data_IF_276451555222
#
_entry.id   IF_276451555222
#
_cell.length_a   1.000
_cell.length_b   1.000
_cell.length_c   1.000
_cell.angle_alpha   90.00
_cell.angle_beta   90.00
_cell.angle_gamma   90.00
#
_symmetry.space_group_name_H-M   'P 1'
#
loop_
_entity.id
_entity.type
_entity.pdbx_description
1 polymer ?
#
# COMPACT_ATOMS: atom_id res chain seq x y z
N UNK A 1 -32.52 23.49 -58.74
CA UNK A 1 -31.41 24.12 -57.56
C UNK A 1 -32.02 23.12 -56.45
N UNK A 2 -30.67 22.57 -55.51
CA UNK A 2 -29.72 22.28 -55.90
C UNK A 2 -29.18 21.36 -55.17
N UNK A 3 -28.61 19.89 -55.44
CA UNK A 3 -27.13 19.43 -55.77
C UNK A 3 -26.95 18.48 -54.51
N UNK A 4 -26.54 17.05 -54.95
CA UNK A 4 -25.75 16.01 -54.37
C UNK A 4 -25.17 16.07 -53.53
N UNK A 5 -25.30 15.33 -52.27
CA UNK A 5 -23.90 14.62 -51.86
C UNK A 5 -22.94 14.71 -50.79
N UNK A 6 -22.40 14.64 -49.94
CA UNK A 6 -22.21 12.94 -49.35
C UNK A 6 -22.18 12.39 -47.91
N UNK A 7 -22.02 11.54 -47.29
CA UNK A 7 -21.78 10.57 -46.31
C UNK A 7 -20.46 11.31 -45.42
N UNK A 8 -21.16 11.14 -44.31
CA UNK A 8 -20.13 11.54 -42.84
C UNK A 8 -20.57 10.02 -42.34
N UNK A 9 -19.85 9.06 -42.30
CA UNK A 9 -18.87 8.43 -41.28
C UNK A 9 -18.10 8.52 -40.15
N UNK A 10 -19.30 8.27 -39.14
CA UNK A 10 -18.74 8.13 -37.83
C UNK A 10 -18.07 7.52 -37.17
N UNK A 11 -16.96 6.54 -37.59
CA UNK A 11 -16.12 6.06 -37.30
C UNK A 11 -15.76 6.14 -35.49
N UNK A 12 -16.11 6.20 -34.89
CA UNK A 12 -16.15 6.35 -33.25
C UNK A 12 -15.83 5.13 -32.42
N UNK A 13 -14.90 4.67 -32.41
CA UNK A 13 -14.06 3.23 -31.36
C UNK A 13 -14.50 3.94 -30.44
N UNK A 14 -15.99 4.29 -29.55
CA UNK A 14 -16.12 3.74 -27.89
C UNK A 14 -15.89 2.93 -27.05
N UNK A 15 -14.86 2.61 -27.46
CA UNK A 15 -14.44 1.24 -26.12
C UNK A 15 -14.49 1.67 -24.80
N UNK A 16 -15.68 0.54 -24.36
CA UNK A 16 -15.89 0.60 -23.00
C UNK A 16 -16.07 1.47 -22.13
N UNK A 17 -16.82 2.32 -22.03
CA UNK A 17 -17.44 3.35 -20.88
C UNK A 17 -16.87 2.15 -19.16
N UNK A 18 -15.69 2.20 -18.89
CA UNK A 18 -15.09 1.43 -17.71
C UNK A 18 -15.34 2.57 -16.60
N UNK A 19 -17.12 2.81 -16.20
CA UNK A 19 -17.28 3.15 -15.23
C UNK A 19 -16.10 3.82 -14.06
N UNK A 20 -15.39 4.93 -13.80
CA UNK A 20 -14.62 5.06 -12.70
C UNK A 20 -14.68 3.97 -11.74
N UNK A 21 -13.88 2.96 -11.50
CA UNK A 21 -13.83 2.45 -10.57
C UNK A 21 -13.62 3.26 -9.43
N UNK A 22 -14.43 3.67 -8.54
CA UNK A 22 -14.22 4.31 -7.69
C UNK A 22 -13.37 3.82 -6.49
N UNK A 23 -11.99 4.93 -6.35
CA UNK A 23 -11.25 3.93 -5.41
C UNK A 23 -11.69 3.82 -4.48
N UNK A 24 -11.88 2.33 -4.13
CA UNK A 24 -12.18 2.18 -2.72
C UNK A 24 -10.96 1.51 -2.03
N UNK A 25 -9.63 2.30 -1.94
CA UNK A 25 -8.60 2.06 -1.70
C UNK A 25 -8.26 3.35 -0.49
N UNK A 26 -7.90 3.44 0.65
CA UNK A 26 -7.39 4.47 1.34
C UNK A 26 -6.18 4.10 1.49
N UNK A 27 -4.99 4.94 1.34
CA UNK A 27 -3.47 4.63 1.62
C UNK A 27 -3.09 5.44 2.86
N UNK A 28 -2.89 4.95 4.20
CA UNK A 28 -2.65 5.57 5.18
C UNK A 28 -1.53 5.73 5.73
N UNK A 29 -0.08 6.31 5.78
CA UNK A 29 1.16 6.57 6.09
C UNK A 29 1.13 6.47 7.66
N UNK A 30 1.58 5.32 7.90
CA UNK A 30 2.06 4.97 9.88
C UNK A 30 3.15 6.04 10.09
N UNK A 31 2.97 6.37 11.24
CA UNK A 31 4.23 7.23 12.21
C UNK A 31 4.29 6.98 13.30
N UNK A 32 4.18 5.71 13.51
CA UNK A 32 3.45 4.99 15.31
C UNK A 32 2.36 5.24 15.78
N UNK A 33 1.14 6.30 15.27
CA UNK A 33 0.19 6.67 15.83
C UNK A 33 -0.97 5.39 15.94
N UNK A 34 -1.65 5.15 16.41
CA UNK A 34 -2.74 4.27 16.18
C UNK A 34 -3.40 4.74 15.62
N UNK A 35 -3.82 3.64 14.06
CA UNK A 35 -4.93 3.61 13.01
C UNK A 35 -6.13 3.48 13.70
N UNK A 36 -7.13 4.54 13.80
CA UNK A 36 -8.31 4.10 13.83
C UNK A 36 -9.27 3.40 12.27
N UNK A 37 -10.10 2.14 12.96
CA UNK A 37 -10.58 1.44 11.66
C UNK A 37 -11.90 1.14 11.94
N UNK A 38 -12.56 1.59 11.19
CA UNK A 38 -14.26 1.37 11.06
C UNK A 38 -15.22 0.44 10.33
N UNK A 39 -15.08 -0.81 10.85
CA UNK A 39 -15.57 -1.97 10.32
C UNK A 39 -17.22 -1.36 10.25
N UNK A 40 -17.38 -2.10 8.80
CA UNK A 40 -18.78 -2.09 8.43
C UNK A 40 -19.73 -2.98 9.33
N UNK A 41 -20.31 -3.17 9.22
CA UNK A 41 -21.17 -4.53 9.56
C UNK A 41 -21.29 -5.34 8.07
N UNK A 42 -20.91 -6.71 8.60
CA UNK A 42 -21.94 -7.59 7.64
C UNK A 42 -20.59 -7.74 5.86
N UNK A 43 -19.32 -6.57 6.06
CA UNK A 43 -18.73 -5.96 5.25
C UNK A 43 -17.60 -6.77 5.27
N UNK A 44 -16.61 -7.35 4.70
CA UNK A 44 -15.26 -7.41 4.52
C UNK A 44 -14.43 -6.31 4.30
N UNK A 45 -13.56 -5.39 5.27
CA UNK A 45 -12.54 -4.62 5.04
C UNK A 45 -10.94 -5.55 4.68
N UNK A 46 -10.15 -5.00 3.59
CA UNK A 46 -9.03 -5.43 3.83
C UNK A 46 -7.86 -4.28 3.98
N UNK A 47 -6.83 -5.09 5.63
CA UNK A 47 -5.72 -3.83 5.95
C UNK A 47 -4.56 -4.40 4.82
N UNK A 48 -3.93 -3.90 4.47
CA UNK A 48 -2.80 -4.42 3.52
C UNK A 48 -1.58 -3.62 4.25
N UNK A 49 -0.75 -4.67 5.45
CA UNK A 49 0.17 -3.88 5.94
C UNK A 49 1.62 -3.73 4.87
N UNK A 50 2.60 -3.23 5.68
CA UNK A 50 3.39 -3.01 4.18
C UNK A 50 4.60 -3.99 4.21
N UNK A 51 4.15 -4.96 5.25
CA UNK A 51 5.04 -5.76 5.77
C UNK A 51 4.30 -7.17 5.67
N UNK A 52 4.75 -8.55 6.50
CA UNK A 52 4.43 -9.68 6.74
C UNK A 52 4.33 -9.47 8.18
N UNK A 53 2.91 -9.76 9.17
CA UNK A 53 2.34 -10.04 10.15
C UNK A 53 3.02 -11.21 11.27
N UNK A 54 3.59 -11.01 11.76
CA UNK A 54 3.93 -12.54 12.75
C UNK A 54 2.79 -12.75 13.70
N UNK A 55 2.66 -11.79 14.31
CA UNK A 55 1.54 -11.94 15.38
C UNK A 55 0.48 -11.06 15.61
N UNK A 56 -0.55 -11.23 15.86
CA UNK A 56 -1.43 -10.53 15.74
C UNK A 56 -2.62 -10.25 17.06
N UNK A 57 -2.55 -9.73 18.21
CA UNK A 57 -3.19 -9.55 18.75
C UNK A 57 -4.74 -8.88 19.27
N UNK A 58 -5.24 -9.70 18.99
CA UNK A 58 -7.29 -9.25 18.86
C UNK A 58 -7.46 -9.14 20.48
N UNK A 59 -8.24 -8.25 20.74
CA UNK A 59 -8.96 -8.59 22.43
C UNK A 59 -10.08 -9.70 22.21
N UNK A 60 -10.62 -10.68 22.62
CA UNK A 60 -11.65 -11.45 22.75
C UNK A 60 -12.90 -10.99 22.32
N UNK A 61 -13.21 -9.67 23.46
CA UNK A 61 -14.80 -9.43 23.00
C UNK A 61 -14.78 -8.80 21.08
N UNK A 62 -13.67 -8.70 20.51
CA UNK A 62 -13.57 -8.16 18.68
C UNK A 62 -13.88 -9.95 18.28
N UNK A 63 -12.77 -10.70 18.46
CA UNK A 63 -12.95 -11.68 17.96
C UNK A 63 -13.88 -12.43 18.07
N UNK A 64 -14.91 -12.53 19.26
CA UNK A 64 -16.06 -13.33 19.37
C UNK A 64 -17.25 -12.72 18.12
N UNK A 65 -17.04 -11.20 17.85
CA UNK A 65 -18.01 -10.72 17.16
C UNK A 65 -17.73 -10.59 15.67
N UNK A 66 -16.38 -11.21 14.96
CA UNK A 66 -16.00 -11.14 13.72
C UNK A 66 -15.45 -11.92 13.43
N UNK A 67 -15.27 -11.91 11.96
CA UNK A 67 -14.00 -12.94 11.04
C UNK A 67 -12.56 -12.00 10.85
N UNK A 68 -11.54 -12.80 11.40
CA UNK A 68 -10.29 -12.35 11.46
C UNK A 68 -9.64 -13.48 9.90
N UNK A 69 -8.92 -12.51 9.28
CA UNK A 69 -7.94 -13.84 8.62
C UNK A 69 -6.67 -12.73 8.51
N UNK A 70 -5.66 -13.19 8.09
CA UNK A 70 -4.67 -12.49 7.60
C UNK A 70 -3.88 -13.59 6.95
N UNK A 71 -3.17 -13.50 5.86
CA UNK A 71 -2.78 -13.55 4.91
C UNK A 71 -1.11 -13.52 5.46
N UNK A 72 -0.27 -14.58 4.65
CA UNK A 72 0.98 -14.84 5.28
C UNK A 72 1.76 -13.12 4.37
N UNK A 73 1.14 -13.14 3.57
CA UNK A 73 1.43 -11.48 2.87
C UNK A 73 1.48 -9.62 3.87
N UNK A 74 0.75 -10.29 4.69
CA UNK A 74 0.41 -9.27 5.57
C UNK A 74 -1.15 -8.24 5.10
N UNK A 75 -1.98 -9.25 4.53
CA UNK A 75 -3.44 -8.77 4.18
C UNK A 75 -3.81 -9.58 5.34
N UNK A 76 -4.76 -8.59 6.02
CA UNK A 76 -5.71 -8.56 6.81
C UNK A 76 -6.57 -8.63 6.39
N UNK A 77 -7.91 -9.44 6.34
CA UNK A 77 -9.47 -9.23 5.99
C UNK A 77 -10.17 -9.56 7.30
N UNK A 78 -11.28 -8.28 7.58
CA UNK A 78 -11.99 -8.48 8.84
C UNK A 78 -13.23 -8.13 8.33
N UNK A 79 -13.78 -9.07 8.71
CA UNK A 79 -15.53 -8.64 8.39
C UNK A 79 -16.40 -8.53 9.97
N UNK A 80 -17.19 -7.51 10.46
CA UNK A 80 -17.11 -7.69 12.15
C UNK A 80 -18.96 -8.25 11.31
N UNK A 81 -19.72 -8.97 12.73
CA UNK A 81 -21.11 -9.63 12.62
C UNK A 81 -22.05 -8.37 13.28
N UNK A 82 -21.34 -7.59 14.40
CA UNK A 82 -22.21 -7.37 15.52
C UNK A 82 -21.54 -5.70 15.50
N UNK A 83 -21.98 -4.45 16.12
CA UNK A 83 -21.83 -3.64 16.76
C UNK A 83 -20.46 -3.87 17.62
N UNK A 84 -19.71 -2.53 18.15
CA UNK A 84 -18.73 -2.40 19.02
C UNK A 84 -18.22 -1.58 19.20
N UNK A 85 -17.45 -1.13 20.24
CA UNK A 85 -16.81 0.28 20.52
C UNK A 85 -15.42 -0.25 20.04
N UNK A 86 -14.58 1.08 19.64
CA UNK A 86 -13.35 0.51 19.49
C UNK A 86 -12.26 0.29 20.18
N UNK A 87 -11.85 -0.77 19.73
CA UNK A 87 -10.85 -1.65 20.64
C UNK A 87 -9.21 -1.61 20.24
N UNK A 88 -8.33 -1.75 20.66
CA UNK A 88 -7.13 -1.66 20.11
C UNK A 88 -6.60 -3.12 20.02
N UNK A 89 -5.67 -3.33 18.77
CA UNK A 89 -5.13 -4.09 18.23
C UNK A 89 -4.03 -3.89 17.85
N UNK A 90 -2.82 -5.04 18.65
CA UNK A 90 -1.46 -5.12 18.14
C UNK A 90 -1.02 -6.25 16.78
N UNK A 91 -0.63 -5.88 16.12
CA UNK A 91 -0.05 -6.17 14.80
C UNK A 91 1.59 -5.97 14.54
N UNK A 92 2.13 -7.05 15.09
CA UNK A 92 3.61 -7.50 15.18
C UNK A 92 4.32 -7.92 13.70
N UNK A 93 4.87 -7.13 13.11
CA UNK A 93 5.65 -7.66 11.70
C UNK A 93 6.54 -8.56 11.78
N UNK A 94 6.98 -9.10 11.26
CA UNK A 94 8.29 -10.32 10.74
C UNK A 94 9.49 -9.66 11.32
N UNK A 95 10.12 -8.48 11.32
CA UNK A 95 10.76 -7.29 11.33
C UNK A 95 10.67 -6.55 12.72
N UNK A 96 9.73 -6.49 13.51
CA UNK A 96 9.70 -6.01 14.68
C UNK A 96 8.97 -5.13 14.91
N UNK A 97 8.39 -4.44 13.91
CA UNK A 97 7.28 -3.11 14.04
C UNK A 97 5.97 -3.13 14.34
N UNK A 98 5.43 -2.41 15.32
CA UNK A 98 4.33 -2.86 16.10
C UNK A 98 3.44 -1.79 15.70
N UNK A 99 2.34 -2.36 14.27
CA UNK A 99 0.96 -1.51 14.40
C UNK A 99 0.00 -1.56 15.41
N UNK A 100 -0.37 -0.81 15.58
CA UNK A 100 -1.66 -0.30 16.87
C UNK A 100 -2.82 -0.03 15.72
N UNK A 101 -3.90 -0.78 15.66
CA UNK A 101 -5.15 -0.04 14.92
C UNK A 101 -6.54 -0.29 16.24
N UNK A 102 -6.82 1.08 16.53
CA UNK A 102 -8.07 0.94 17.15
C UNK A 102 -8.98 0.96 16.13
N UNK A 103 -9.92 -0.67 16.25
CA UNK A 103 -10.36 -1.18 15.19
C UNK A 103 -12.25 -1.24 16.43
N UNK A 104 -13.10 -0.25 15.43
CA UNK A 104 -14.42 -0.28 16.02
C UNK A 104 -15.15 -0.74 15.11
N UNK A 105 -16.79 -1.18 15.04
CA UNK A 105 -17.42 -1.92 14.33
C UNK A 105 -18.95 -1.09 14.12
N UNK A 106 -19.53 -0.50 12.98
CA UNK A 106 -20.89 0.48 13.17
C UNK A 106 -21.27 0.05 12.04
N UNK A 107 -23.16 -0.02 11.53
CA UNK A 107 -23.61 -0.30 10.87
C UNK A 107 -23.77 0.83 9.45
N UNK A 108 -23.04 2.09 10.06
CA UNK A 108 -22.49 2.83 8.72
C UNK A 108 -21.48 2.82 8.83
N UNK A 109 -20.58 1.89 8.74
CA UNK A 109 -18.88 1.87 8.59
C UNK A 109 -18.54 2.61 6.93
N UNK A 110 -17.66 3.33 7.28
CA UNK A 110 -17.37 4.14 6.03
C UNK A 110 -16.96 3.52 5.15
N UNK A 111 -17.21 4.16 4.12
CA UNK A 111 -15.63 3.70 3.07
C UNK A 111 -14.37 4.15 3.44
N UNK A 112 -13.21 3.70 2.44
CA UNK A 112 -13.43 2.58 2.06
C UNK A 112 -12.86 1.21 2.04
N UNK A 113 -13.30 0.08 1.63
CA UNK A 113 -13.14 -1.75 2.38
C UNK A 113 -11.52 -1.58 2.74
N UNK A 114 -10.82 -0.99 1.39
CA UNK A 114 -9.17 -1.49 1.37
C UNK A 114 -8.53 -0.35 2.23
N UNK A 115 -7.96 -0.54 3.21
CA UNK A 115 -7.10 -0.09 3.68
C UNK A 115 -5.48 -0.45 3.22
N UNK A 116 -4.36 0.60 2.78
CA UNK A 116 -2.75 0.50 2.73
C UNK A 116 -2.37 1.46 3.41
N UNK A 117 -1.50 0.70 4.42
CA UNK A 117 -0.50 0.71 5.41
C UNK A 117 0.84 1.21 4.81
N UNK A 118 1.46 2.46 5.40
CA UNK A 118 2.50 2.80 4.24
C UNK A 118 3.52 3.09 5.47
N UNK A 119 4.63 2.47 5.60
CA UNK A 119 5.71 2.63 6.71
C UNK A 119 6.65 3.59 5.59
N UNK A 120 6.79 4.62 6.01
CA UNK A 120 7.91 6.14 4.83
C UNK A 120 8.98 4.92 5.11
N UNK A 121 9.44 4.29 6.08
CA UNK A 121 11.15 3.93 6.70
C UNK A 121 10.95 2.39 5.82
N UNK A 122 10.61 1.68 5.17
CA UNK A 122 10.15 0.44 4.52
C UNK A 122 10.54 1.07 2.67
N UNK A 123 9.38 1.89 2.51
CA UNK A 123 9.31 3.03 1.08
C UNK A 123 10.85 3.36 0.45
N UNK A 124 11.44 3.82 1.62
CA UNK A 124 12.91 4.39 1.20
C UNK A 124 14.22 2.92 1.13
N UNK A 125 13.44 1.86 1.05
CA UNK A 125 14.31 0.61 0.32
C UNK A 125 13.88 0.09 -1.06
N UNK A 126 13.14 0.93 -1.17
CA UNK A 126 13.13 0.61 -3.30
C UNK A 126 13.35 1.93 -3.56
N UNK A 127 14.62 2.58 -3.59
CA UNK A 127 15.79 3.32 -4.63
C UNK A 127 15.63 1.99 -5.43
N UNK A 128 14.76 2.46 -6.47
CA UNK A 128 14.83 1.90 -7.77
C UNK A 128 16.64 2.26 -8.14
N UNK A 129 17.63 1.54 -7.98
CA UNK A 129 19.10 1.81 -8.70
C UNK A 129 18.78 1.28 -10.14
N UNK A 130 18.10 2.58 -10.90
CA UNK A 130 18.26 3.06 -12.04
C UNK A 130 19.89 3.80 -11.99
N UNK A 131 20.62 2.80 -11.55
CA UNK A 131 22.10 3.55 -11.98
C UNK A 131 22.18 3.47 -13.36
N UNK A 132 20.89 4.48 -14.00
CA UNK A 132 21.77 5.22 -15.53
C UNK A 132 22.70 5.34 -15.77
N UNK A 133 23.85 4.73 -16.39
CA UNK A 133 24.94 5.35 -16.99
C UNK A 133 26.00 6.13 -15.95
N UNK A 134 27.44 5.38 -14.95
CA UNK A 134 28.34 6.27 -14.59
C UNK A 134 29.41 4.95 -14.21
N UNK A 135 29.90 4.14 -15.16
CA UNK A 135 30.31 2.83 -14.28
C UNK A 135 31.74 2.86 -15.28
N UNK A 136 31.53 3.47 -16.66
CA UNK A 136 33.10 3.01 -17.62
C UNK A 136 34.12 4.41 -16.87
N UNK A 137 33.51 5.23 -16.84
CA UNK A 137 34.57 6.73 -16.53
C UNK A 137 34.95 6.45 -15.18
N UNK A 138 34.42 6.11 -14.14
CA UNK A 138 34.76 6.19 -12.76
C UNK A 138 35.73 5.14 -12.59
N UNK A 139 35.81 4.00 -13.07
CA UNK A 139 36.74 3.22 -12.27
C UNK A 139 37.97 3.65 -13.36
N UNK A 140 38.39 4.40 -14.79
CA UNK A 140 39.35 4.74 -15.07
C UNK A 140 39.80 5.89 -14.19
N UNK A 141 38.87 6.75 -14.00
CA UNK A 141 39.12 7.93 -12.65
C UNK A 141 39.74 7.65 -11.52
N UNK A 142 39.45 6.65 -11.16
CA UNK A 142 40.20 6.20 -9.62
C UNK A 142 41.15 5.75 -10.07
N UNK A 143 41.38 4.82 -10.93
CA UNK A 143 42.94 4.21 -11.36
C UNK A 143 44.01 5.39 -11.77
N UNK A 144 43.73 6.43 -12.43
CA UNK A 144 44.67 7.86 -12.52
C UNK A 144 44.56 8.44 -11.50
N UNK A 145 44.13 8.83 -10.49
CA UNK A 145 43.71 9.41 -9.74
C UNK A 145 44.91 8.28 -8.53
N UNK A 146 45.18 6.88 -8.38
CA UNK A 146 45.61 6.44 -7.88
C UNK A 146 47.19 6.35 -8.35
N UNK A 147 47.31 6.45 -9.48
CA UNK A 147 48.32 6.41 -10.18
C UNK A 147 49.13 7.67 -10.22
N UNK A 148 48.60 9.24 -9.63
CA UNK A 148 48.87 10.47 -8.99
C UNK A 148 49.53 10.42 -7.93
N UNK A 149 48.95 9.68 -7.01
CA UNK A 149 49.38 9.56 -5.75
C UNK A 149 50.81 8.72 -5.15
N UNK A 150 51.23 8.00 -6.09
CA UNK A 150 52.77 7.45 -5.63
C UNK A 150 53.77 8.31 -5.88
N UNK A 151 53.94 8.73 -5.16
CA UNK A 151 55.32 9.25 -5.07
C UNK A 151 56.59 8.63 -5.34
N UNK A 152 57.39 8.99 -6.00
CA UNK A 152 58.85 8.31 -6.16
C UNK A 152 59.53 8.32 -5.65
N UNK A 153 59.77 7.13 -4.59
CA UNK A 153 60.92 7.20 -3.60
C UNK A 153 62.12 6.88 -4.24
N UNK A 154 62.96 7.94 -4.90
CA UNK A 154 64.59 7.41 -5.23
C UNK A 154 64.70 6.84 -4.27
#
# INVERSE_FOLDING_TARGET
MALLSPLAVANETGANEAAPIASNNLAVVWQGDPIAIDLPLNAERRIDFPEPISDLDVPQALSERSRIVLTPKGELHWQAYEAFDPARVLATSVTGSLYQLDVGARANGAQPLHIQLIDPLLRGGSVNTTSGGATAHSAEALNQAAADLIPEFL
#
